data_IF_272148036814
#
_entry.id   IF_272148036814
#
_cell.length_a   1.000
_cell.length_b   1.000
_cell.length_c   1.000
_cell.angle_alpha   90.00
_cell.angle_beta   90.00
_cell.angle_gamma   90.00
#
_symmetry.space_group_name_H-M   'P 1'
#
loop_
_entity.id
_entity.type
_entity.pdbx_description
1 polymer ?
#
# COMPACT_ATOMS: atom_id res chain seq x y z
N UNK A 1 -0.93 -1.19 -19.81
CA UNK A 1 0.13 -0.71 -20.03
C UNK A 1 0.84 -0.22 -21.18
N UNK A 2 1.46 0.86 -21.43
CA UNK A 2 1.72 1.55 -22.79
C UNK A 2 2.97 2.09 -22.30
N UNK A 3 3.59 2.25 -21.19
CA UNK A 3 4.92 2.37 -21.14
C UNK A 3 5.87 1.65 -20.77
N UNK A 4 5.37 0.60 -19.87
CA UNK A 4 6.15 -0.33 -19.48
C UNK A 4 6.52 -1.79 -19.83
N UNK A 5 7.79 -1.59 -19.92
CA UNK A 5 8.68 -2.93 -20.60
C UNK A 5 7.54 -4.18 -19.99
N UNK A 6 7.58 -5.67 -20.38
CA UNK A 6 7.28 -6.59 -19.46
C UNK A 6 8.58 -7.18 -18.44
N UNK A 7 7.87 -6.97 -17.76
CA UNK A 7 8.52 -8.00 -16.66
C UNK A 7 9.32 -6.62 -15.61
N UNK A 8 9.17 -5.56 -16.08
CA UNK A 8 9.42 -3.90 -15.09
C UNK A 8 8.79 -4.24 -14.05
N UNK A 9 9.54 -3.60 -13.07
CA UNK A 9 8.99 -3.00 -11.67
C UNK A 9 8.82 -1.92 -11.46
N UNK A 10 7.43 -1.69 -10.69
CA UNK A 10 6.85 -0.53 -10.78
C UNK A 10 6.64 -1.03 -9.27
N UNK A 11 7.47 0.29 -8.28
CA UNK A 11 7.58 0.24 -7.11
C UNK A 11 6.69 1.53 -6.66
N UNK A 12 5.33 1.60 -6.15
CA UNK A 12 4.82 2.83 -5.61
C UNK A 12 4.98 3.01 -3.90
N UNK A 13 5.28 4.50 -3.47
CA UNK A 13 5.01 4.49 -1.95
C UNK A 13 4.19 5.45 -1.99
N UNK A 14 3.74 5.57 -0.98
CA UNK A 14 1.97 6.19 -0.39
C UNK A 14 1.86 6.70 0.98
N UNK A 15 1.58 7.73 1.45
CA UNK A 15 1.23 7.02 3.05
C UNK A 15 0.27 6.75 3.36
N UNK A 16 -0.23 6.24 4.38
CA UNK A 16 -0.72 5.01 5.05
C UNK A 16 -2.31 5.97 5.45
N UNK A 17 -3.29 5.60 5.40
CA UNK A 17 -4.32 6.39 5.59
C UNK A 17 -4.70 7.31 5.87
N UNK A 18 -4.23 6.78 7.36
CA UNK A 18 -4.38 7.47 8.93
C UNK A 18 -2.71 7.86 9.90
N UNK A 19 -1.86 8.56 8.79
CA UNK A 19 -0.71 8.81 9.27
C UNK A 19 -1.01 10.31 9.06
N UNK A 20 0.29 10.88 9.53
CA UNK A 20 -0.09 12.45 9.14
C UNK A 20 0.35 13.09 7.85
N UNK A 21 1.30 12.26 7.27
CA UNK A 21 1.49 12.54 5.87
C UNK A 21 0.56 12.27 4.57
N UNK A 22 -0.48 11.44 5.04
CA UNK A 22 -1.47 11.52 4.06
C UNK A 22 -2.78 12.67 4.41
N UNK A 23 -2.65 13.60 5.24
CA UNK A 23 -3.59 14.98 5.11
C UNK A 23 -2.79 16.07 5.39
N UNK A 24 -1.55 16.07 4.85
CA UNK A 24 -0.67 17.39 4.92
C UNK A 24 -0.88 18.01 3.82
N UNK A 25 -1.13 17.30 2.88
CA UNK A 25 -1.64 17.95 1.18
C UNK A 25 -2.92 18.19 1.23
N UNK A 26 -3.55 19.38 0.85
CA UNK A 26 -4.46 19.57 0.74
C UNK A 26 -5.17 19.17 -0.81
N UNK A 27 -4.42 18.75 -1.74
CA UNK A 27 -4.78 18.33 -3.07
C UNK A 27 -5.02 16.96 -2.82
N UNK A 28 -4.74 16.21 -1.88
CA UNK A 28 -5.01 14.77 -1.66
C UNK A 28 -5.96 14.17 -2.13
N UNK A 29 -6.79 13.84 -2.83
CA UNK A 29 -7.92 13.27 -3.10
C UNK A 29 -8.58 11.90 -2.75
N UNK A 30 -7.50 10.76 -2.24
CA UNK A 30 -7.55 9.54 -1.80
C UNK A 30 -6.75 9.21 -0.95
N UNK A 31 -6.80 8.46 0.22
CA UNK A 31 -6.41 7.92 1.27
C UNK A 31 -6.14 6.34 0.72
N UNK A 32 -5.28 5.54 0.97
CA UNK A 32 -4.54 4.30 0.99
C UNK A 32 -4.55 3.74 1.98
N UNK A 33 -4.99 2.12 1.96
CA UNK A 33 -4.48 1.19 2.65
C UNK A 33 -3.54 -0.36 1.97
N UNK A 34 -3.41 -1.31 3.18
CA UNK A 34 -2.43 -1.95 2.19
C UNK A 34 -3.63 -2.94 1.21
N UNK A 35 -4.71 -3.23 0.92
CA UNK A 35 -5.82 -3.59 0.18
C UNK A 35 -6.23 -2.40 -0.70
N UNK A 36 -5.84 -1.25 -0.92
CA UNK A 36 -6.06 -0.44 -2.07
C UNK A 36 -6.02 -0.64 -3.04
N UNK A 37 -4.36 -1.47 -3.60
CA UNK A 37 -3.25 -2.18 -4.78
C UNK A 37 -4.23 -3.47 -4.83
N UNK A 38 -4.83 -3.92 -4.07
CA UNK A 38 -5.16 -5.44 -4.03
C UNK A 38 -5.55 -6.04 -5.64
N UNK A 39 -6.61 -5.02 -6.19
CA UNK A 39 -7.22 -5.34 -7.70
C UNK A 39 -6.11 -5.03 -8.56
N UNK A 40 -5.00 -4.60 -8.86
CA UNK A 40 -4.43 -4.91 -9.14
C UNK A 40 -3.36 -5.86 -10.01
N UNK A 41 -3.19 -6.74 -8.81
CA UNK A 41 -2.43 -8.37 -8.76
C UNK A 41 -3.02 -9.29 -8.36
N UNK A 42 -4.29 -8.68 -7.93
CA UNK A 42 -5.01 -10.45 -7.11
C UNK A 42 -6.61 -10.45 -7.88
N UNK A 43 -6.84 -11.54 -8.00
CA UNK A 43 -8.07 -11.57 -9.12
C UNK A 43 -9.42 -11.90 -8.00
N UNK A 44 -9.42 -12.52 -6.77
CA UNK A 44 -10.21 -12.08 -5.42
C UNK A 44 -10.14 -11.14 -4.64
N UNK A 45 -10.45 -9.69 -5.00
CA UNK A 45 -10.60 -8.74 -4.23
C UNK A 45 -11.63 -8.44 -3.81
N UNK A 46 -11.95 -7.74 -2.29
CA UNK A 46 -13.41 -6.91 -2.33
C UNK A 46 -13.92 -5.92 -2.69
N UNK A 47 -13.00 -5.59 -3.76
CA UNK A 47 -13.49 -4.25 -4.36
C UNK A 47 -13.05 -4.51 -6.17
N UNK A 48 -13.24 -3.53 -6.89
CA UNK A 48 -13.59 -3.20 -8.19
C UNK A 48 -13.35 -4.17 -9.34
N UNK A 49 -13.91 -5.19 -9.29
CA UNK A 49 -14.32 -5.99 -10.25
C UNK A 49 -13.96 -6.24 -11.82
N UNK A 50 -13.84 -4.68 -11.92
CA UNK A 50 -13.02 -4.24 -13.43
C UNK A 50 -11.97 -4.21 -13.84
N UNK A 51 -11.13 -4.05 -12.61
CA UNK A 51 -9.45 -4.32 -13.05
C UNK A 51 -9.23 -5.45 -13.34
N UNK A 52 -8.87 -5.35 -14.33
CA UNK A 52 -8.34 -6.44 -14.95
C UNK A 52 -6.33 -6.96 -14.81
N UNK A 53 -6.70 -7.89 -13.49
CA UNK A 53 -5.12 -8.39 -12.82
C UNK A 53 -3.69 -8.32 -14.14
N UNK A 54 -3.10 -6.95 -14.08
CA UNK A 54 -2.05 -6.94 -14.98
C UNK A 54 -0.42 -6.75 -14.57
N UNK A 55 -0.75 -7.23 -13.29
CA UNK A 55 1.10 -7.25 -12.83
C UNK A 55 0.43 -8.30 -11.54
N UNK A 56 1.74 -8.67 -11.11
CA UNK A 56 2.53 -9.83 -10.12
C UNK A 56 3.16 -9.06 -9.08
N UNK A 57 2.46 -9.49 -7.77
CA UNK A 57 2.91 -8.51 -6.18
C UNK A 57 4.34 -9.56 -5.91
N UNK A 58 5.42 -8.45 -5.95
CA UNK A 58 6.94 -8.77 -6.12
C UNK A 58 6.86 -8.41 -4.06
N UNK A 59 6.21 -7.72 -3.28
CA UNK A 59 6.68 -7.36 -2.07
C UNK A 59 5.34 -6.24 -1.73
N UNK A 60 4.85 -5.92 -0.33
CA UNK A 60 4.54 -5.33 0.48
C UNK A 60 4.43 -5.26 1.31
N UNK A 61 5.03 -3.84 2.17
CA UNK A 61 5.72 -3.76 3.34
C UNK A 61 4.90 -2.60 4.02
N UNK A 62 4.56 -2.23 5.26
CA UNK A 62 3.80 -1.27 5.81
C UNK A 62 4.99 -0.82 7.15
N UNK A 63 6.05 0.27 6.35
CA UNK A 63 6.49 0.83 6.96
C UNK A 63 6.16 1.63 8.17
N UNK A 64 6.41 1.37 9.31
CA UNK A 64 6.53 2.32 10.79
C UNK A 64 6.79 3.23 10.86
N UNK A 65 6.29 4.04 11.69
CA UNK A 65 6.89 5.70 11.89
C UNK A 65 7.92 5.43 13.08
N UNK A 66 8.54 6.34 13.71
CA UNK A 66 9.16 6.50 14.95
C UNK A 66 8.67 5.95 15.78
N UNK A 67 7.40 5.85 15.77
CA UNK A 67 6.43 5.45 17.48
C UNK A 67 5.98 4.35 16.91
N UNK A 68 5.64 3.84 15.88
CA UNK A 68 5.52 2.76 15.64
C UNK A 68 6.23 1.46 16.17
N UNK A 69 7.83 1.68 15.32
CA UNK A 69 8.73 0.78 15.83
C UNK A 69 8.96 0.51 17.53
N UNK A 70 8.87 1.26 17.87
CA UNK A 70 8.49 0.62 19.63
C UNK A 70 7.54 -0.26 20.19
N UNK A 71 6.51 -0.39 18.58
CA UNK A 71 5.75 -1.77 19.25
C UNK A 71 6.29 -2.88 17.84
N UNK A 72 7.99 -3.50 18.36
CA UNK A 72 8.33 -4.24 17.86
C UNK A 72 7.78 -5.71 17.58
N UNK A 73 6.67 -5.76 17.71
CA UNK A 73 6.16 -6.87 17.60
C UNK A 73 4.54 -6.74 16.72
N UNK A 74 5.23 -7.70 15.05
CA UNK A 74 4.43 -7.11 14.07
C UNK A 74 2.55 -7.83 14.40
N UNK A 75 2.51 -8.71 14.72
CA UNK A 75 1.27 -8.80 15.51
C UNK A 75 0.61 -7.94 16.60
N UNK A 76 1.53 -7.29 17.02
CA UNK A 76 0.38 -6.10 17.84
C UNK A 76 0.46 -5.02 17.13
N UNK A 77 1.49 -4.84 16.45
CA UNK A 77 1.60 -3.10 15.33
C UNK A 77 0.71 -3.18 14.60
N UNK A 78 0.37 -4.21 13.47
CA UNK A 78 -0.80 -4.32 12.43
C UNK A 78 -2.07 -3.99 12.83
N UNK A 79 -3.03 -4.86 13.96
CA UNK A 79 -4.02 -4.50 14.48
C UNK A 79 -4.10 -3.04 15.69
N UNK A 80 -2.94 -2.73 16.13
CA UNK A 80 -2.88 -1.33 16.58
C UNK A 80 -3.07 -0.08 15.47
N UNK A 81 -2.21 -0.83 14.54
CA UNK A 81 -2.21 0.61 13.20
C UNK A 81 -3.49 0.30 12.67
N UNK A 82 -4.02 -0.17 12.74
CA UNK A 82 -5.64 0.25 12.52
C UNK A 82 -6.54 1.31 12.87
N UNK A 83 -6.74 0.88 14.05
CA UNK A 83 -7.25 1.93 14.89
C UNK A 83 -6.32 3.06 15.35
N UNK A 84 -5.14 2.87 15.73
CA UNK A 84 -4.44 4.10 16.54
C UNK A 84 -3.60 4.88 14.69
N UNK A 85 -3.32 5.78 14.80
CA UNK A 85 -3.37 6.26 13.92
C UNK A 85 -2.07 7.00 14.21
N UNK A 86 -0.83 7.35 13.24
CA UNK A 86 0.39 7.31 13.23
C UNK A 86 1.20 6.03 14.01
N UNK A 87 1.21 4.70 13.53
CA UNK A 87 1.59 3.18 13.84
C UNK A 87 2.52 3.27 12.59
N UNK A 88 1.77 3.31 11.27
CA UNK A 88 1.99 3.25 9.98
C UNK A 88 2.45 4.35 9.62
N UNK A 89 3.24 4.25 8.39
CA UNK A 89 3.95 6.08 7.93
C UNK A 89 3.25 5.26 6.11
N UNK A 90 4.07 4.56 6.20
CA UNK A 90 4.10 4.70 4.49
C UNK A 90 3.90 2.93 4.07
N UNK A 91 2.84 2.82 2.44
CA UNK A 91 2.85 1.75 2.23
C UNK A 91 4.10 1.47 0.99
N UNK A 92 4.71 0.59 0.72
CA UNK A 92 5.79 0.56 -0.23
C UNK A 92 5.56 -0.87 -0.58
N UNK A 93 4.85 -0.59 -2.03
CA UNK A 93 4.64 -1.83 -3.07
C UNK A 93 5.07 -1.82 -4.19
N UNK A 94 5.61 -3.00 -4.31
CA UNK A 94 6.76 -3.39 -5.31
C UNK A 94 5.88 -4.79 -6.47
N UNK A 95 5.64 -4.31 -7.78
CA UNK A 95 4.78 -5.08 -8.32
C UNK A 95 5.40 -4.97 -9.98
N UNK A 96 5.29 -6.05 -10.46
CA UNK A 96 5.62 -6.56 -11.88
C UNK A 96 4.76 -6.71 -12.47
N UNK A 97 5.34 -6.14 -14.24
CA UNK A 97 4.36 -6.30 -15.16
C UNK A 97 3.88 -7.46 -15.59
N UNK A 98 3.34 -8.15 -16.05
CA UNK A 98 3.01 -9.75 -16.25
C UNK A 98 2.36 -9.01 -17.91
N UNK A 99 1.46 -8.50 -18.01
CA UNK A 99 1.06 -8.36 -19.23
C UNK A 99 -0.12 -6.74 -19.71
#
# INVERSE_FOLDING_TARGET
HRISKPNAKIRIIVPYYNCYGAYNDITHLHYFNEYSFEPFYKKSTRGNYFINEKFELINLSLIPTRLGKFFFFDFIRKPLGKVLGQIIQTIDITLRVVK
#
